data_IF_704238771438
#
_entry.id   IF_704238771438
#
_cell.length_a   1.000
_cell.length_b   1.000
_cell.length_c   1.000
_cell.angle_alpha   90.00
_cell.angle_beta   90.00
_cell.angle_gamma   90.00
#
_symmetry.space_group_name_H-M   'P 1'
#
loop_
_entity.id
_entity.type
_entity.pdbx_description
1 polymer ?
#
# COMPACT_ATOMS: atom_id res chain seq x y z
N UNK A 1 15.16 19.70 -7.16
CA UNK A 1 14.93 18.62 -6.26
C UNK A 1 14.27 17.34 -7.54
N UNK A 2 15.03 16.17 -7.29
CA UNK A 2 15.08 15.15 -8.47
C UNK A 2 13.71 14.86 -8.36
N UNK A 3 12.96 14.10 -9.61
CA UNK A 3 11.65 13.34 -8.88
C UNK A 3 11.68 12.15 -8.73
N UNK A 4 12.91 11.44 -8.56
CA UNK A 4 13.10 10.45 -7.33
C UNK A 4 13.22 10.84 -5.63
N UNK A 5 13.74 12.21 -5.55
CA UNK A 5 13.69 12.72 -4.36
C UNK A 5 12.35 12.87 -4.28
N UNK A 6 11.77 13.76 -5.16
CA UNK A 6 10.47 13.95 -4.56
C UNK A 6 9.47 12.67 -4.04
N UNK A 7 9.63 11.77 -4.74
CA UNK A 7 8.35 10.65 -5.03
C UNK A 7 9.55 9.55 -3.44
N UNK A 8 10.32 9.60 -3.26
CA UNK A 8 11.09 9.07 -2.05
C UNK A 8 10.33 9.71 -0.45
N UNK A 9 10.83 10.93 -0.36
CA UNK A 9 9.89 11.70 0.45
C UNK A 9 8.48 11.51 0.84
N UNK A 10 7.96 11.71 -0.37
CA UNK A 10 6.13 11.76 -0.46
C UNK A 10 5.85 10.01 0.15
N UNK A 11 6.65 8.75 -0.56
CA UNK A 11 6.58 7.50 0.30
C UNK A 11 7.30 7.33 1.24
N UNK A 12 7.91 7.71 1.89
CA UNK A 12 8.23 8.00 3.05
C UNK A 12 7.38 8.44 4.02
N UNK A 13 6.82 9.68 3.77
CA UNK A 13 5.72 10.44 4.69
C UNK A 13 4.20 9.26 4.46
N UNK A 14 3.95 9.40 3.14
CA UNK A 14 2.51 8.33 3.44
C UNK A 14 2.84 6.80 3.93
N UNK A 15 4.00 6.58 3.91
CA UNK A 15 4.20 4.67 4.78
C UNK A 15 4.14 5.23 6.44
N UNK A 16 4.86 6.42 7.05
CA UNK A 16 4.42 6.62 8.32
C UNK A 16 3.31 7.07 8.82
N UNK A 17 2.40 7.72 8.03
CA UNK A 17 1.00 7.79 8.22
C UNK A 17 0.44 6.87 8.40
N UNK A 18 0.50 5.99 6.91
CA UNK A 18 -0.30 4.73 7.20
C UNK A 18 0.10 4.15 8.61
N UNK A 19 1.20 3.83 9.12
CA UNK A 19 1.49 3.31 10.37
C UNK A 19 0.98 4.10 11.78
N UNK A 20 0.74 4.98 11.73
CA UNK A 20 0.00 5.61 12.72
C UNK A 20 -1.47 5.49 12.43
N UNK A 21 -2.00 5.05 11.10
CA UNK A 21 -3.50 5.27 10.76
C UNK A 21 -4.12 3.41 11.24
N UNK A 22 -2.68 2.70 10.89
CA UNK A 22 -3.20 1.56 11.34
C UNK A 22 -3.75 0.68 12.93
N UNK A 23 -1.97 1.84 13.79
CA UNK A 23 -2.38 1.45 14.72
C UNK A 23 -3.28 2.19 15.53
N UNK A 24 -4.28 3.61 15.41
CA UNK A 24 -5.13 4.53 15.14
C UNK A 24 -6.58 3.02 15.14
N UNK A 25 -6.62 2.58 13.78
CA UNK A 25 -7.68 2.12 13.74
C UNK A 25 -8.72 0.82 14.28
N UNK A 26 -7.69 0.73 15.58
CA UNK A 26 -8.13 -0.18 15.95
C UNK A 26 -9.49 0.51 17.37
N UNK A 27 -8.91 1.53 17.46
CA UNK A 27 -9.64 2.40 18.66
C UNK A 27 -10.93 3.93 17.71
N UNK A 28 -10.61 3.80 16.52
CA UNK A 28 -10.83 4.94 15.85
C UNK A 28 -11.51 4.53 13.55
N UNK A 29 -13.00 3.84 13.81
CA UNK A 29 -13.22 4.29 12.34
C UNK A 29 -12.93 4.65 11.34
N UNK A 30 -12.75 6.22 12.17
CA UNK A 30 -11.95 7.16 10.63
C UNK A 30 -11.10 7.12 10.46
N UNK A 31 -10.23 6.36 11.38
CA UNK A 31 -8.72 5.96 11.13
C UNK A 31 -8.62 4.54 10.22
N UNK A 32 -9.32 4.07 10.07
CA UNK A 32 -9.94 2.67 9.75
C UNK A 32 -9.80 3.16 8.11
N UNK A 33 -11.26 3.93 8.30
CA UNK A 33 -11.54 4.11 6.75
C UNK A 33 -10.16 4.99 6.43
N UNK A 34 -9.69 6.16 6.47
CA UNK A 34 -8.29 6.91 5.97
C UNK A 34 -7.03 5.57 5.88
N UNK A 35 -7.01 4.85 6.44
CA UNK A 35 -5.49 3.73 6.20
C UNK A 35 -6.16 2.92 5.03
N UNK A 36 -7.56 2.53 4.73
CA UNK A 36 -7.66 1.63 3.64
C UNK A 36 -7.61 2.63 2.34
N UNK A 37 -7.56 3.81 2.41
CA UNK A 37 -7.58 4.83 1.38
C UNK A 37 -6.13 5.20 0.99
N UNK A 38 -5.92 5.17 2.23
CA UNK A 38 -4.24 5.47 1.70
C UNK A 38 -3.27 4.34 1.13
N UNK A 39 -3.72 3.56 1.43
CA UNK A 39 -3.14 2.26 1.10
C UNK A 39 -3.76 1.74 -0.23
N UNK A 40 -4.23 2.21 -1.00
CA UNK A 40 -4.36 1.88 -2.28
C UNK A 40 -3.21 1.47 -3.42
N UNK A 41 -3.49 0.19 -4.07
CA UNK A 41 -4.88 -0.91 -3.67
C UNK A 41 -4.37 -1.38 -3.00
N UNK A 42 -3.73 -1.70 -1.44
CA UNK A 42 -3.65 -2.66 -0.59
C UNK A 42 -4.86 -2.54 -0.34
N UNK A 43 -5.01 -1.28 0.32
CA UNK A 43 -5.95 -1.09 1.48
C UNK A 43 -7.46 -1.43 1.11
N UNK A 44 -7.56 -1.64 -0.91
CA UNK A 44 -8.72 -1.86 -1.35
C UNK A 44 -8.91 -3.21 -0.71
N UNK A 45 -8.04 -4.03 -1.37
CA UNK A 45 -7.82 -5.85 -1.20
C UNK A 45 -8.48 -5.97 0.38
N UNK A 46 -7.66 -5.35 1.29
CA UNK A 46 -7.96 -5.53 2.78
C UNK A 46 -9.54 -5.39 2.78
N UNK A 47 -9.99 -4.72 2.76
CA UNK A 47 -11.70 -4.36 2.44
C UNK A 47 -12.01 -5.68 1.95
N UNK A 48 -11.84 -5.67 0.79
CA UNK A 48 -12.11 -7.19 0.38
C UNK A 48 -12.40 -8.25 1.05
N UNK A 49 -11.30 -8.60 1.34
CA UNK A 49 -10.77 -9.64 2.56
C UNK A 49 -11.90 -9.65 3.63
N UNK A 50 -12.09 -8.41 4.32
CA UNK A 50 -12.52 -8.31 5.50
C UNK A 50 -14.38 -8.79 4.92
N UNK A 51 -14.33 -8.01 3.71
CA UNK A 51 -15.86 -7.97 3.90
C UNK A 51 -16.17 -9.79 3.16
N UNK A 52 -15.49 -10.42 2.53
CA UNK A 52 -15.71 -11.96 2.50
C UNK A 52 -15.46 -12.52 3.68
N UNK A 53 -14.66 -12.43 4.60
CA UNK A 53 -15.03 -13.07 5.23
C UNK A 53 -16.04 -13.32 6.50
N UNK A 54 -16.67 -12.47 6.48
CA UNK A 54 -17.96 -12.01 7.09
C UNK A 54 -18.94 -12.90 6.66
N UNK A 55 -19.00 -13.24 5.27
CA UNK A 55 -20.04 -13.73 4.71
C UNK A 55 -19.30 -15.63 4.55
N UNK A 56 -18.49 -15.95 4.61
CA UNK A 56 -18.24 -17.27 4.81
C UNK A 56 -18.04 -17.68 6.17
N UNK A 57 -18.50 -17.41 7.37
CA UNK A 57 -18.19 -18.00 8.77
C UNK A 57 -16.79 -17.63 9.07
N UNK A 58 -15.78 -17.15 8.52
CA UNK A 58 -14.36 -17.19 9.18
C UNK A 58 -14.63 -15.59 9.89
N UNK A 59 -15.52 -14.47 10.45
CA UNK A 59 -15.64 -13.91 10.98
C UNK A 59 -14.72 -13.72 12.72
N UNK A 60 -14.75 -14.56 13.11
CA UNK A 60 -14.12 -14.56 14.77
C UNK A 60 -12.51 -14.95 14.44
N UNK A 61 -11.79 -15.21 13.17
CA UNK A 61 -10.85 -15.14 13.13
C UNK A 61 -10.07 -13.52 12.49
N UNK A 62 -11.34 -13.13 11.84
CA UNK A 62 -10.88 -11.85 11.07
C UNK A 62 -11.33 -10.81 12.08
N UNK A 63 -12.28 -10.71 13.24
CA UNK A 63 -12.36 -10.16 14.82
C UNK A 63 -10.96 -10.20 15.36
N UNK A 64 -10.55 -10.94 15.21
CA UNK A 64 -9.12 -11.40 16.23
C UNK A 64 -7.86 -10.01 16.17
N UNK A 65 -7.64 -9.38 16.73
CA UNK A 65 -6.68 -8.65 16.89
C UNK A 65 -5.09 -8.95 16.57
N UNK A 66 -5.01 -10.37 16.14
CA UNK A 66 -3.64 -10.71 15.82
C UNK A 66 -3.52 -10.91 13.94
N UNK A 67 -4.86 -11.39 13.73
CA UNK A 67 -5.31 -11.65 12.44
C UNK A 67 -5.03 -10.39 11.87
N UNK A 68 -5.67 -9.21 12.10
CA UNK A 68 -6.09 -8.09 11.90
C UNK A 68 -4.75 -7.08 11.44
N UNK A 69 -3.73 -7.68 12.90
CA UNK A 69 -2.47 -7.13 13.00
C UNK A 69 -1.66 -7.20 11.89
N UNK A 70 -1.92 -8.83 11.71
CA UNK A 70 -0.88 -9.57 10.51
C UNK A 70 -1.18 -9.30 8.93
N UNK A 71 -2.61 -9.05 8.46
CA UNK A 71 -2.97 -8.50 7.27
C UNK A 71 -2.62 -7.14 7.61
N UNK A 72 -3.00 -6.13 8.16
CA UNK A 72 -1.73 -4.90 8.13
C UNK A 72 -0.59 -4.69 7.84
N UNK A 73 0.02 -5.63 8.61
CA UNK A 73 1.90 -5.83 8.15
C UNK A 73 1.75 -6.26 6.44
N UNK A 74 1.05 -7.24 6.18
CA UNK A 74 1.06 -7.86 4.75
C UNK A 74 0.67 -6.86 3.83
N UNK A 75 -0.30 -5.72 3.84
CA UNK A 75 -0.54 -4.76 3.35
C UNK A 75 0.46 -3.59 3.31
N UNK A 76 0.91 -3.10 4.45
CA UNK A 76 2.06 -2.30 4.40
C UNK A 76 3.19 -2.52 3.86
N UNK A 77 3.42 -3.73 3.83
CA UNK A 77 4.81 -4.89 3.14
C UNK A 77 4.34 -4.78 1.38
N UNK A 78 3.19 -5.10 1.39
CA UNK A 78 2.95 -5.02 -0.22
C UNK A 78 2.69 -3.56 -1.10
N UNK A 79 2.76 -2.64 -0.25
CA UNK A 79 2.71 -1.13 -0.62
C UNK A 79 4.51 -1.17 -0.58
N UNK A 80 4.97 -1.28 0.51
CA UNK A 80 6.73 -0.65 -0.01
C UNK A 80 7.14 -1.74 -1.04
N UNK A 81 7.14 -2.31 -1.16
CA UNK A 81 7.12 -3.06 -2.45
C UNK A 81 6.54 -2.82 -3.86
N UNK A 82 5.83 -2.21 -4.02
CA UNK A 82 5.23 -1.66 -5.18
C UNK A 82 6.02 -0.23 -5.09
N UNK A 83 5.87 0.57 -4.43
CA UNK A 83 6.60 1.58 -4.56
C UNK A 83 8.07 1.10 -4.57
N UNK A 84 8.78 0.22 -4.31
CA UNK A 84 10.19 -0.03 -4.78
C UNK A 84 10.10 -0.81 -6.30
N UNK A 85 9.21 -1.10 -6.92
CA UNK A 85 8.59 -1.31 -8.14
C UNK A 85 8.81 -0.04 -8.98
N UNK A 86 7.80 0.84 -8.82
CA UNK A 86 8.15 1.87 -9.57
C UNK A 86 8.86 2.78 -9.35
N UNK A 87 9.89 2.98 -8.67
CA UNK A 87 11.41 3.51 -8.10
C UNK A 87 12.03 2.43 -9.22
N UNK A 88 12.13 1.44 -9.38
CA UNK A 88 12.25 0.48 -10.75
C UNK A 88 12.58 1.13 -11.69
N UNK A 89 11.06 1.60 -11.85
CA UNK A 89 10.81 1.62 -13.20
C UNK A 89 11.36 3.14 -13.64
N UNK A 90 11.03 3.90 -12.52
CA UNK A 90 11.42 5.68 -13.21
C UNK A 90 13.01 6.07 -13.58
N UNK A 91 14.14 4.70 -12.76
CA UNK A 91 15.65 4.39 -12.89
C UNK A 91 15.59 3.90 -13.95
N UNK A 92 14.82 3.53 -14.75
CA UNK A 92 15.12 2.44 -15.66
C UNK A 92 14.03 3.01 -16.91
N UNK A 93 14.25 4.61 -17.52
CA UNK A 93 13.69 5.60 -18.79
C UNK A 93 14.02 4.93 -20.06
N UNK A 94 13.49 3.64 -20.24
CA UNK A 94 13.71 3.30 -21.97
C UNK A 94 14.90 3.36 -22.70
N UNK A 95 15.59 2.44 -22.35
CA UNK A 95 16.37 2.38 -23.52
C UNK A 95 16.15 1.87 -24.81
N UNK A 96 15.23 1.72 -25.32
CA UNK A 96 14.36 1.96 -26.61
C UNK A 96 14.37 3.32 -27.34
N UNK A 97 13.94 3.18 -28.53
CA UNK A 97 14.15 3.99 -30.02
C UNK A 97 14.93 5.45 -29.87
N UNK A 98 16.37 4.94 -30.21
CA UNK A 98 16.90 5.85 -30.85
C UNK A 98 18.61 5.06 -31.84
N UNK A 99 17.97 4.04 -32.34
CA UNK A 99 18.58 3.77 -33.71
C UNK A 99 16.71 3.71 -35.16
N UNK A 100 17.36 4.19 -35.90
CA UNK A 100 16.58 4.57 -37.51
C UNK A 100 15.80 5.25 -37.62
N UNK A 101 16.63 6.90 -37.36
CA UNK A 101 16.89 7.04 -38.45
C UNK A 101 18.42 8.07 -39.31
N UNK A 102 18.69 7.07 -40.37
CA UNK A 102 19.79 7.34 -40.73
C UNK A 102 19.62 7.48 -42.68
N UNK A 103 19.72 8.50 -43.04
CA UNK A 103 19.17 8.89 -44.26
C UNK A 103 19.85 8.16 -45.21
#
# INVERSE_FOLDING_TARGET
MTPLKRYMIVATVTMAVAWILGALRFDHEIAEILFKMLLFPFGWLYTILETSSLNDGVRNWMDDEISQGTLFLLAVLLQAYFYFLIIEKIKKPNKKIRHEKSP
#
